data_IF_354180728825
#
_entry.id   IF_354180728825
#
_cell.length_a   1.000
_cell.length_b   1.000
_cell.length_c   1.000
_cell.angle_alpha   90.00
_cell.angle_beta   90.00
_cell.angle_gamma   90.00
#
_symmetry.space_group_name_H-M   'P 1'
#
loop_
_entity.id
_entity.type
_entity.pdbx_description
1 polymer ?
#
# COMPACT_ATOMS: atom_id res chain seq x y z
N UNK A 1 54.28 44.73 -41.30
CA UNK A 1 54.79 43.95 -40.43
C UNK A 1 54.65 44.52 -39.04
N UNK A 2 53.07 43.67 -39.12
CA UNK A 2 53.43 42.61 -37.68
C UNK A 2 54.27 42.65 -36.44
N UNK A 3 54.07 42.71 -35.31
CA UNK A 3 52.88 41.73 -34.47
C UNK A 3 52.10 42.01 -33.18
N UNK A 4 51.17 41.32 -33.21
CA UNK A 4 50.34 41.65 -31.68
C UNK A 4 51.00 40.86 -31.08
N UNK A 5 50.72 40.96 -29.26
CA UNK A 5 50.73 39.93 -28.60
C UNK A 5 49.22 39.92 -27.51
N UNK A 6 48.80 39.28 -27.35
CA UNK A 6 47.74 38.39 -26.63
C UNK A 6 48.62 38.45 -25.41
N UNK A 7 48.15 38.74 -24.53
CA UNK A 7 48.44 37.61 -23.13
C UNK A 7 46.99 37.79 -22.06
N UNK A 8 46.30 36.46 -22.92
CA UNK A 8 45.46 35.45 -21.94
C UNK A 8 45.39 35.20 -20.38
N UNK A 9 44.30 35.94 -20.18
CA UNK A 9 43.30 35.59 -19.16
C UNK A 9 43.18 34.08 -18.72
N UNK A 10 43.96 33.39 -17.74
CA UNK A 10 43.88 32.31 -17.12
C UNK A 10 42.88 32.39 -16.40
N UNK A 11 41.33 32.12 -16.59
CA UNK A 11 40.28 31.60 -15.65
C UNK A 11 40.40 30.39 -15.25
N UNK A 12 41.31 30.24 -14.44
CA UNK A 12 41.57 28.82 -14.18
C UNK A 12 39.80 28.39 -13.43
N UNK A 13 39.06 27.29 -14.64
CA UNK A 13 38.26 26.96 -13.99
C UNK A 13 38.38 25.78 -13.17
N UNK A 14 38.06 26.03 -12.15
CA UNK A 14 37.68 24.69 -10.90
C UNK A 14 36.62 23.96 -11.89
N UNK A 15 36.92 22.51 -11.48
CA UNK A 15 35.44 21.99 -12.05
C UNK A 15 34.81 22.22 -10.74
N UNK A 16 33.64 22.83 -10.66
CA UNK A 16 32.58 22.74 -9.92
C UNK A 16 32.34 20.97 -10.47
N UNK A 17 32.68 20.42 -9.60
CA UNK A 17 31.84 19.32 -9.38
C UNK A 17 30.72 19.93 -8.35
N UNK A 18 29.69 19.77 -9.60
CA UNK A 18 28.52 20.03 -9.20
C UNK A 18 28.17 19.28 -8.03
N UNK A 19 28.05 19.81 -6.66
CA UNK A 19 27.83 19.67 -5.39
C UNK A 19 26.48 19.23 -5.02
N UNK A 20 25.44 18.82 -6.31
CA UNK A 20 24.28 17.99 -6.42
C UNK A 20 24.27 16.85 -6.44
N UNK A 21 25.08 16.00 -6.32
CA UNK A 21 25.73 14.43 -6.46
C UNK A 21 25.98 13.54 -5.51
N UNK A 22 26.15 14.24 -4.40
CA UNK A 22 26.84 13.43 -3.15
C UNK A 22 25.68 12.64 -2.88
N UNK A 23 26.14 11.43 -2.79
CA UNK A 23 25.00 10.04 -2.07
C UNK A 23 24.76 10.66 -0.48
N UNK A 24 23.79 10.38 0.19
CA UNK A 24 23.71 10.32 1.44
C UNK A 24 24.80 9.80 2.45
N UNK A 25 24.72 9.75 3.69
CA UNK A 25 25.30 9.34 4.57
C UNK A 25 24.84 8.12 5.37
N UNK A 26 24.88 7.18 5.79
CA UNK A 26 24.02 5.73 6.02
C UNK A 26 23.36 6.80 7.80
N UNK A 27 24.12 7.52 8.48
CA UNK A 27 23.64 8.11 9.62
C UNK A 27 22.98 9.22 9.42
N UNK A 28 22.51 9.74 8.47
CA UNK A 28 21.55 11.06 7.61
C UNK A 28 20.06 10.30 7.64
N UNK A 29 20.06 9.18 6.43
CA UNK A 29 19.39 8.36 6.74
C UNK A 29 18.85 7.38 7.74
N UNK A 30 19.41 7.02 8.71
CA UNK A 30 18.83 6.90 10.02
C UNK A 30 18.54 8.06 10.65
N UNK A 31 18.75 8.99 10.39
CA UNK A 31 18.47 9.80 11.81
C UNK A 31 17.00 10.26 10.49
N UNK A 32 16.63 9.93 9.50
CA UNK A 32 15.28 10.36 9.03
C UNK A 32 14.63 9.18 9.07
N UNK A 33 15.14 7.94 9.26
CA UNK A 33 13.60 7.31 9.89
C UNK A 33 13.33 7.17 11.33
N UNK A 34 14.45 7.38 12.21
CA UNK A 34 14.60 7.89 13.74
C UNK A 34 12.70 9.06 13.86
N UNK A 35 13.39 10.02 13.01
CA UNK A 35 12.59 11.29 12.99
C UNK A 35 10.91 10.69 12.40
N UNK A 36 10.80 10.02 11.49
CA UNK A 36 9.38 9.49 10.40
C UNK A 36 9.08 7.83 11.68
N UNK A 37 9.81 7.88 12.77
CA UNK A 37 9.14 6.49 13.29
C UNK A 37 9.02 5.20 12.57
N UNK A 38 9.84 5.01 11.48
CA UNK A 38 9.89 4.30 10.44
C UNK A 38 9.49 2.74 11.46
N UNK A 39 10.45 2.32 12.35
CA UNK A 39 10.24 0.93 12.95
C UNK A 39 9.21 0.89 13.23
N UNK A 40 8.61 1.82 13.91
CA UNK A 40 7.23 1.79 14.46
C UNK A 40 6.20 1.45 13.50
N UNK A 41 6.27 1.91 12.57
CA UNK A 41 5.15 1.86 11.30
C UNK A 41 5.71 0.50 10.71
N UNK A 42 6.52 -0.35 10.39
CA UNK A 42 7.08 -1.55 10.61
C UNK A 42 6.26 -2.44 11.40
N UNK A 43 6.37 -2.26 12.50
CA UNK A 43 5.88 -3.13 13.96
C UNK A 43 4.30 -2.98 13.83
N UNK A 44 3.49 -1.59 13.50
CA UNK A 44 2.59 -1.52 13.33
C UNK A 44 1.87 -2.22 12.05
N UNK A 45 2.49 -2.44 10.90
CA UNK A 45 2.08 -3.58 9.66
C UNK A 45 2.41 -5.02 10.21
N UNK A 46 3.16 -5.25 10.86
CA UNK A 46 3.39 -6.42 11.54
C UNK A 46 1.95 -7.06 12.63
N UNK A 47 1.67 -5.98 12.97
CA UNK A 47 0.65 -6.57 13.94
C UNK A 47 -0.98 -6.52 13.62
N UNK A 48 -0.67 -5.64 11.96
CA UNK A 48 -2.09 -6.00 11.45
C UNK A 48 -2.44 -7.36 10.38
N UNK A 49 -1.04 -7.63 9.73
CA UNK A 49 -1.01 -8.39 9.49
C UNK A 49 -1.01 -10.12 10.33
N UNK A 50 -0.52 -10.05 11.33
CA UNK A 50 -1.13 -10.95 12.59
C UNK A 50 -3.02 -10.79 12.61
N UNK A 51 -3.08 -9.75 12.72
CA UNK A 51 -4.81 -9.79 13.19
C UNK A 51 -5.39 -10.19 11.60
N UNK A 52 -4.77 -9.50 11.03
CA UNK A 52 -5.94 -10.18 9.69
C UNK A 52 -5.89 -11.27 8.99
N UNK A 53 -4.81 -12.06 9.67
CA UNK A 53 -4.92 -13.60 9.68
C UNK A 53 -5.05 -14.26 10.19
N UNK A 54 -5.63 -13.91 12.21
CA UNK A 54 -6.15 -14.32 13.22
C UNK A 54 -7.78 -14.51 12.61
N UNK A 55 -7.89 -13.30 11.66
CA UNK A 55 -9.91 -12.75 11.27
C UNK A 55 -9.72 -13.75 9.85
N UNK A 56 -9.07 -14.39 9.08
CA UNK A 56 -8.93 -14.84 8.20
C UNK A 56 -8.91 -16.48 8.50
N UNK A 57 -8.64 -17.18 9.83
CA UNK A 57 -8.79 -18.17 10.07
C UNK A 57 -10.06 -18.89 10.64
N UNK A 58 -10.66 -17.72 10.97
CA UNK A 58 -11.67 -17.60 11.58
C UNK A 58 -12.77 -17.35 11.09
N UNK A 59 -13.02 -17.11 9.63
CA UNK A 59 -13.92 -17.12 8.44
C UNK A 59 -13.68 -18.65 7.72
N UNK A 60 -12.35 -19.02 7.61
CA UNK A 60 -11.78 -20.36 7.39
C UNK A 60 -12.99 -21.66 7.70
N UNK A 61 -12.83 -21.75 9.10
CA UNK A 61 -13.81 -22.45 9.51
C UNK A 61 -15.22 -22.67 9.19
N UNK A 62 -15.64 -21.96 8.44
CA UNK A 62 -17.52 -21.67 7.44
C UNK A 62 -17.84 -22.20 8.74
N UNK A 63 -18.67 -21.45 9.92
CA UNK A 63 -19.56 -21.88 10.76
C UNK A 63 -19.53 -23.36 11.40
N UNK A 64 -18.57 -24.20 11.40
CA UNK A 64 -18.24 -25.22 12.18
C UNK A 64 -17.29 -24.72 13.07
N UNK A 65 -17.15 -24.44 14.59
CA UNK A 65 -16.32 -24.73 15.40
C UNK A 65 -15.34 -25.88 15.47
N UNK A 66 -14.03 -24.96 14.92
CA UNK A 66 -13.06 -26.12 14.46
C UNK A 66 -12.62 -27.09 15.83
N UNK A 67 -12.35 -28.00 15.29
CA UNK A 67 -12.09 -29.05 16.90
C UNK A 67 -10.59 -28.66 17.51
N UNK A 68 -10.72 -28.76 18.92
CA UNK A 68 -9.26 -28.05 19.85
C UNK A 68 -7.94 -28.75 19.04
N UNK A 69 -7.97 -29.95 18.21
CA UNK A 69 -6.76 -30.21 17.42
C UNK A 69 -6.24 -29.48 16.41
N UNK A 70 -7.50 -29.06 15.88
CA UNK A 70 -7.24 -28.37 14.06
C UNK A 70 -6.99 -26.83 15.40
N UNK A 71 -7.73 -26.09 16.21
CA UNK A 71 -7.26 -24.81 16.65
C UNK A 71 -5.87 -24.83 17.09
N UNK A 72 -4.79 -25.90 17.79
CA UNK A 72 -3.57 -25.99 17.88
C UNK A 72 -2.75 -25.71 16.69
N UNK A 73 -3.61 -26.68 15.63
CA UNK A 73 -2.29 -26.63 14.74
C UNK A 73 -2.41 -25.36 13.99
N UNK A 74 -3.62 -24.62 13.88
CA UNK A 74 -3.61 -23.96 12.93
C UNK A 74 -3.19 -22.51 14.20
N UNK A 75 -3.25 -22.44 15.37
CA UNK A 75 -2.38 -21.56 15.84
C UNK A 75 -0.90 -21.78 16.21
N UNK A 76 -0.59 -22.88 16.38
CA UNK A 76 0.68 -23.23 16.30
C UNK A 76 1.57 -22.72 14.80
N UNK A 77 0.75 -23.30 13.65
CA UNK A 77 0.95 -22.58 12.00
C UNK A 77 1.19 -21.57 11.84
N UNK A 78 0.31 -20.33 12.61
CA UNK A 78 0.29 -18.78 12.39
C UNK A 78 1.86 -18.36 13.55
N UNK A 79 2.07 -19.04 14.59
CA UNK A 79 2.88 -18.44 15.31
C UNK A 79 3.99 -18.81 14.86
N UNK A 80 4.02 -19.83 13.61
CA UNK A 80 5.44 -20.24 13.66
C UNK A 80 6.11 -19.39 12.29
N UNK A 81 4.68 -18.88 11.68
CA UNK A 81 4.99 -17.81 10.49
C UNK A 81 4.76 -16.52 10.57
N UNK A 82 4.68 -15.74 11.75
CA UNK A 82 5.06 -14.57 12.29
C UNK A 82 6.01 -14.67 13.03
N UNK A 83 6.73 -15.75 13.47
CA UNK A 83 7.77 -15.77 13.95
C UNK A 83 9.20 -15.80 12.81
N UNK A 84 8.80 -16.45 11.51
CA UNK A 84 9.51 -16.24 10.58
C UNK A 84 9.64 -15.08 10.04
N UNK A 85 8.11 -14.23 9.92
CA UNK A 85 8.04 -13.25 9.14
C UNK A 85 8.89 -11.92 10.05
N UNK A 86 8.68 -12.07 11.36
CA UNK A 86 9.58 -11.31 12.31
C UNK A 86 10.60 -11.52 12.07
N UNK A 87 11.35 -12.56 12.18
CA UNK A 87 12.63 -13.10 11.66
C UNK A 87 13.30 -12.06 10.36
N UNK A 88 12.56 -12.07 9.64
CA UNK A 88 13.26 -11.78 8.06
C UNK A 88 12.88 -10.18 7.63
N UNK A 89 11.58 -9.73 8.49
CA UNK A 89 11.36 -8.36 8.85
C UNK A 89 11.30 -7.29 9.67
N UNK A 90 11.63 -7.70 10.69
CA UNK A 90 12.27 -6.78 12.01
C UNK A 90 13.07 -5.63 11.31
N UNK A 91 13.19 -4.44 11.79
CA UNK A 91 13.82 -3.29 11.64
C UNK A 91 15.29 -3.80 11.39
N UNK A 92 15.96 -4.56 12.19
CA UNK A 92 17.22 -4.45 12.60
C UNK A 92 17.56 -5.72 10.78
N UNK A 93 17.39 -6.10 10.39
CA UNK A 93 17.47 -6.51 9.20
C UNK A 93 16.70 -5.87 8.10
N UNK A 94 15.71 -5.29 8.13
CA UNK A 94 15.35 -4.05 6.93
C UNK A 94 16.15 -2.80 6.74
N UNK A 95 17.12 -2.51 8.28
CA UNK A 95 17.15 -1.19 8.18
C UNK A 95 18.42 -1.17 7.36
N UNK A 96 19.41 -1.69 7.20
CA UNK A 96 20.40 -1.54 6.11
C UNK A 96 20.10 -2.09 4.79
N UNK A 97 19.16 -2.87 4.45
CA UNK A 97 18.56 -2.96 2.95
C UNK A 97 17.99 -1.24 2.94
N UNK A 98 16.95 -0.69 3.46
CA UNK A 98 15.88 0.47 3.64
C UNK A 98 16.73 1.39 3.34
N UNK A 99 18.40 1.69 3.97
CA UNK A 99 19.14 2.57 4.30
C UNK A 99 19.61 2.85 2.56
N UNK A 100 19.83 1.53 2.21
CA UNK A 100 21.26 1.86 0.60
C UNK A 100 19.73 2.09 -0.32
N UNK A 101 18.82 1.31 -0.26
CA UNK A 101 17.16 2.06 -1.49
C UNK A 101 17.07 3.70 -1.31
N UNK A 102 17.22 4.47 0.06
CA UNK A 102 17.67 6.00 0.35
C UNK A 102 18.81 6.36 -0.18
N UNK A 103 19.93 5.70 0.37
CA UNK A 103 21.05 6.19 -0.70
C UNK A 103 21.18 6.14 -2.30
N UNK A 104 20.73 5.53 -2.86
CA UNK A 104 20.33 5.05 -4.21
C UNK A 104 19.47 6.33 -5.07
N UNK A 105 18.66 6.53 -3.88
CA UNK A 105 17.39 7.32 -4.62
C UNK A 105 17.39 9.08 -4.14
N UNK A 106 17.91 9.46 -3.20
CA UNK A 106 18.28 10.54 -2.91
C UNK A 106 19.86 11.25 -2.73
N UNK A 107 19.73 12.15 -2.67
CA UNK A 107 20.83 13.35 -2.87
C UNK A 107 21.42 13.48 -1.44
N UNK A 108 22.52 13.59 -0.62
CA UNK A 108 22.45 14.35 0.55
C UNK A 108 21.80 15.40 1.29
N UNK A 109 21.97 16.40 0.28
CA UNK A 109 21.68 17.69 0.13
C UNK A 109 19.63 18.01 0.17
N UNK A 110 18.96 16.59 -0.04
CA UNK A 110 17.23 16.02 0.19
C UNK A 110 17.22 15.38 0.94
N UNK A 111 18.12 14.77 1.42
CA UNK A 111 18.04 14.07 3.13
C UNK A 111 18.27 15.26 3.72
N UNK A 112 18.83 16.30 3.69
CA UNK A 112 19.13 17.03 5.10
C UNK A 112 17.90 18.29 5.10
N UNK A 113 17.97 18.63 3.81
CA UNK A 113 16.11 19.15 3.71
C UNK A 113 15.28 18.34 4.44
N UNK A 114 14.67 16.74 4.20
CA UNK A 114 14.08 16.38 4.62
C UNK A 114 14.36 16.20 5.83
N UNK A 115 15.05 16.29 6.49
CA UNK A 115 15.76 16.03 8.20
C UNK A 115 14.88 17.62 8.43
N UNK A 116 15.80 18.71 8.40
CA UNK A 116 15.40 19.93 8.40
C UNK A 116 13.88 19.96 8.66
N UNK A 117 12.82 19.64 7.29
CA UNK A 117 11.47 19.98 7.75
C UNK A 117 10.88 18.85 8.54
N UNK A 118 11.31 17.74 8.52
CA UNK A 118 10.59 16.97 9.66
C UNK A 118 11.27 16.93 10.87
N UNK A 119 12.30 17.76 10.89
CA UNK A 119 12.44 18.43 12.66
C UNK A 119 11.91 19.52 13.40
N UNK A 120 11.29 20.20 12.12
CA UNK A 120 9.84 21.56 12.16
C UNK A 120 8.99 20.93 12.99
N UNK A 121 8.35 21.78 14.00
CA UNK A 121 7.00 21.90 14.24
C UNK A 121 5.72 21.07 13.30
N UNK A 122 6.19 21.73 12.29
CA UNK A 122 5.06 21.50 10.70
C UNK A 122 5.43 20.26 10.84
N UNK A 123 6.34 19.90 10.02
CA UNK A 123 6.96 18.47 9.83
C UNK A 123 6.51 17.10 10.86
N UNK A 124 6.88 17.73 11.86
CA UNK A 124 5.98 16.60 13.28
C UNK A 124 4.75 16.36 13.27
N UNK A 125 4.11 17.41 13.19
CA UNK A 125 2.69 17.79 12.82
C UNK A 125 2.45 17.05 11.53
N UNK A 126 2.95 16.91 9.96
CA UNK A 126 2.55 16.06 9.00
C UNK A 126 2.39 14.64 9.67
N UNK A 127 3.83 14.51 10.52
CA UNK A 127 3.82 12.70 10.81
C UNK A 127 2.99 12.39 11.79
N UNK A 128 2.45 13.14 12.56
CA UNK A 128 1.42 12.60 13.56
C UNK A 128 -0.01 13.03 13.11
N UNK A 129 -0.14 13.85 11.95
CA UNK A 129 -1.27 14.04 11.43
C UNK A 129 -2.08 13.44 10.20
N UNK A 130 -1.11 13.51 9.36
CA UNK A 130 -1.73 12.63 8.26
C UNK A 130 -2.46 11.37 8.30
N UNK A 131 -1.79 10.26 9.21
CA UNK A 131 -2.30 9.28 9.23
C UNK A 131 -3.96 9.33 9.50
N UNK A 132 -4.35 10.29 10.48
CA UNK A 132 -5.60 10.74 11.26
C UNK A 132 -6.46 11.34 10.50
N UNK A 133 -5.89 12.00 9.37
CA UNK A 133 -6.43 12.69 8.13
C UNK A 133 -6.85 11.79 7.41
N UNK A 134 -5.96 10.80 6.85
CA UNK A 134 -6.66 10.06 6.06
C UNK A 134 -7.72 8.69 6.72
N UNK A 135 -7.31 8.66 7.57
CA UNK A 135 -8.69 7.84 8.89
C UNK A 135 -9.55 8.11 8.44
N UNK A 136 -9.77 9.94 9.25
CA UNK A 136 -10.91 10.56 9.14
C UNK A 136 -11.77 10.58 7.56
N UNK A 137 -10.84 10.55 6.70
CA UNK A 137 -11.60 10.47 5.15
C UNK A 137 -12.43 9.53 4.98
N UNK A 138 -11.44 8.45 5.54
CA UNK A 138 -12.13 7.11 4.99
C UNK A 138 -13.68 6.83 5.63
N UNK A 139 -13.17 7.13 6.71
CA UNK A 139 -14.71 7.04 7.95
C UNK A 139 -16.02 7.99 7.02
N UNK A 140 -15.61 9.20 6.38
CA UNK A 140 -16.81 10.06 6.08
C UNK A 140 -17.29 9.43 4.85
N UNK A 141 -16.48 8.99 3.93
CA UNK A 141 -16.27 7.97 2.72
C UNK A 141 -17.46 6.89 3.29
N UNK A 142 -17.26 6.32 3.81
CA UNK A 142 -17.50 4.96 4.57
C UNK A 142 -19.32 5.22 4.48
N UNK A 143 -19.51 6.97 5.59
CA UNK A 143 -20.44 7.35 5.92
C UNK A 143 -21.46 7.89 4.60
N UNK A 144 -20.84 8.02 3.44
CA UNK A 144 -21.37 8.53 2.19
C UNK A 144 -21.94 7.54 1.71
N UNK A 145 -21.28 6.34 1.58
CA UNK A 145 -21.14 4.99 0.75
C UNK A 145 -22.80 4.57 1.02
N UNK A 146 -22.95 4.17 2.45
CA UNK A 146 -24.18 4.11 3.63
C UNK A 146 -25.64 4.99 3.24
N UNK A 147 -25.30 6.44 3.05
CA UNK A 147 -25.93 7.62 2.65
C UNK A 147 -26.37 6.78 1.20
N UNK A 148 -25.97 6.22 0.30
CA UNK A 148 -26.35 5.96 -1.10
C UNK A 148 -27.22 4.84 -1.41
N UNK A 149 -26.66 3.72 -0.60
CA UNK A 149 -27.89 2.08 -0.68
C UNK A 149 -29.09 2.63 -0.66
N UNK A 150 -29.79 3.21 -0.14
CA UNK A 150 -31.18 3.25 -0.20
C UNK A 150 -31.73 3.86 -1.38
N UNK A 151 -30.91 5.10 -2.09
CA UNK A 151 -30.98 5.28 -3.21
C UNK A 151 -30.47 4.52 -4.58
N UNK A 152 -29.56 3.73 -4.22
CA UNK A 152 -29.63 2.77 -5.62
C UNK A 152 -31.10 1.31 -5.27
N UNK A 153 -31.12 0.76 -4.35
CA UNK A 153 -32.14 0.04 -3.89
C UNK A 153 -33.45 0.76 -4.69
N UNK A 154 -33.64 1.62 -4.76
CA UNK A 154 -34.93 2.78 -5.00
C UNK A 154 -34.39 2.22 -6.60
N UNK A 155 -33.79 2.86 -7.44
CA UNK A 155 -32.97 2.99 -8.58
C UNK A 155 -33.20 1.43 -9.46
N UNK A 156 -32.81 0.61 -8.32
CA UNK A 156 -33.30 -0.80 -8.60
C UNK A 156 -34.50 -1.65 -8.93
N UNK A 157 -35.31 -0.99 -7.51
CA UNK A 157 -37.00 -1.13 -7.97
C UNK A 157 -37.56 -0.56 -8.88
N UNK A 158 -37.08 0.85 -9.04
CA UNK A 158 -37.47 1.45 -10.36
C UNK A 158 -37.36 0.48 -11.37
N UNK A 159 -36.15 -0.07 -12.10
CA UNK A 159 -35.86 -0.43 -13.22
C UNK A 159 -36.30 -1.83 -13.24
N UNK A 160 -36.85 -2.75 -12.10
CA UNK A 160 -37.48 -3.84 -12.33
C UNK A 160 -38.83 -3.72 -12.31
N UNK A 161 -39.63 -2.64 -11.85
CA UNK A 161 -40.80 -2.41 -12.36
C UNK A 161 -40.89 -1.81 -13.84
N UNK A 162 -40.08 -0.95 -14.76
CA UNK A 162 -40.26 -0.69 -15.73
C UNK A 162 -40.25 -1.67 -16.60
N UNK A 163 -38.96 -2.89 -16.23
CA UNK A 163 -38.88 -4.50 -17.22
C UNK A 163 -40.27 -4.69 -17.34
N UNK A 164 -40.83 -4.96 -15.85
CA UNK A 164 -42.06 -6.08 -15.67
C UNK A 164 -43.15 -5.27 -16.43
N UNK A 165 -43.10 -3.82 -16.22
CA UNK A 165 -44.29 -2.77 -17.67
C UNK A 165 -44.04 -2.83 -18.80
N UNK A 166 -42.50 -3.08 -19.37
CA UNK A 166 -42.50 -3.45 -20.66
C UNK A 166 -42.68 -4.89 -21.04
N UNK A 167 -42.22 -5.56 -20.25
CA UNK A 167 -43.29 -7.08 -20.78
C UNK A 167 -44.17 -7.39 -21.03
N UNK A 168 -44.70 -7.50 -22.22
CA UNK A 168 -46.01 -7.52 -22.48
C UNK A 168 -46.70 -8.64 -22.23
N UNK A 169 -47.83 -8.85 -21.31
CA UNK A 169 -48.61 -10.62 -21.45
C UNK A 169 -49.19 -10.36 -22.98
N UNK A 170 -48.48 -11.30 -23.45
CA UNK A 170 -48.60 -12.01 -24.67
C UNK A 170 -47.78 -12.47 -25.78
N UNK A 171 -46.51 -12.80 -25.41
CA UNK A 171 -45.21 -13.31 -26.37
C UNK A 171 -45.24 -14.23 -25.73
N UNK A 172 -45.13 -15.53 -25.74
CA UNK A 172 -44.97 -17.19 -25.48
C UNK A 172 -43.77 -17.10 -25.92
N UNK A 173 -42.42 -17.45 -25.22
CA UNK A 173 -41.34 -17.59 -25.35
C UNK A 173 -41.22 -19.23 -26.04
N UNK A 174 -41.13 -19.20 -27.43
CA UNK A 174 -41.12 -21.15 -27.84
C UNK A 174 -40.08 -21.32 -25.79
N UNK A 175 -40.79 -22.31 -26.14
CA UNK A 175 -40.19 -23.82 -25.12
C UNK A 175 -38.79 -23.97 -25.55
N UNK A 176 -37.72 -23.05 -24.85
CA UNK A 176 -36.42 -24.32 -25.44
C UNK A 176 -36.64 -25.57 -25.74
N UNK A 177 -35.89 -26.03 -26.36
CA UNK A 177 -36.19 -27.94 -27.14
C UNK A 177 -34.61 -28.88 -26.00
N UNK A 178 -35.00 -29.65 -25.49
CA UNK A 178 -34.49 -30.18 -24.73
C UNK A 178 -32.99 -30.02 -25.17
N UNK A 179 -31.74 -30.23 -24.38
CA UNK A 179 -30.70 -30.22 -24.63
C UNK A 179 -30.12 -31.81 -25.31
N UNK A 180 -29.58 -31.72 -26.28
CA UNK A 180 -28.83 -32.66 -26.94
C UNK A 180 -27.79 -33.65 -25.83
N UNK A 181 -27.84 -35.03 -25.91
CA UNK A 181 -27.10 -35.90 -24.98
C UNK A 181 -25.56 -35.59 -25.54
N UNK A 182 -24.88 -35.75 -24.41
CA UNK A 182 -23.36 -35.37 -24.59
C UNK A 182 -22.76 -36.22 -25.13
N UNK A 183 -21.96 -35.89 -26.98
CA UNK A 183 -21.18 -36.77 -28.24
C UNK A 183 -19.99 -37.73 -26.83
N UNK A 184 -20.15 -38.58 -27.00
CA UNK A 184 -19.15 -40.24 -26.74
C UNK A 184 -17.89 -39.64 -28.20
N UNK A 185 -16.72 -39.04 -27.62
CA UNK A 185 -15.96 -38.87 -28.13
C UNK A 185 -15.01 -40.69 -28.10
N UNK A 186 -14.44 -40.50 -29.51
CA UNK A 186 -14.36 -41.66 -30.00
C UNK A 186 -12.28 -41.62 -29.83
N UNK A 187 -11.96 -42.87 -29.87
CA UNK A 187 -10.77 -43.39 -28.65
C UNK A 187 -9.17 -42.18 -29.20
#
# INVERSE_FOLDING_TARGET
MRFLPVVLLAILGSPAASAADVRPTPQSVRQLFELMHTSAVLDTVMAQIDTSAQAAMLQATAGEPPSEEQKRIMSDTQARVMALMKQELDWAELEPLMIEVYRDGFTQKEVDGMLKFYRSDTGQAVIAKLPVVMQGMMQRMQVRMQSLTPRVVQLEKDAIAQLRATARPGVARPAAAPPAPPATAPP
#
